data_IF_368336245104
#
_entry.id   IF_368336245104
#
_cell.length_a   1.000
_cell.length_b   1.000
_cell.length_c   1.000
_cell.angle_alpha   90.00
_cell.angle_beta   90.00
_cell.angle_gamma   90.00
#
_symmetry.space_group_name_H-M   'P 1'
#
loop_
_entity.id
_entity.type
_entity.pdbx_description
1 polymer ?
#
# COMPACT_ATOMS: atom_id res chain seq x y z
N UNK A 1 2.73 -14.61 -1.69
CA UNK A 1 1.98 -13.17 -1.56
C UNK A 1 2.27 -12.22 -2.71
N UNK A 2 1.15 -11.44 -2.78
CA UNK A 2 0.88 -10.41 -4.11
C UNK A 2 0.36 -9.59 -2.87
N UNK A 3 0.82 -8.34 -4.03
CA UNK A 3 0.59 -7.28 -3.18
C UNK A 3 -0.35 -6.23 -3.78
N UNK A 4 -1.43 -5.55 -3.22
CA UNK A 4 -2.63 -5.25 -3.71
C UNK A 4 -3.00 -3.49 -3.37
N UNK A 5 -1.33 -3.08 -3.57
CA UNK A 5 -1.55 -1.18 -3.06
C UNK A 5 -2.00 -0.38 -3.94
N UNK A 6 -1.57 -1.10 -5.44
CA UNK A 6 -2.39 -0.20 -6.70
C UNK A 6 -3.64 -0.24 -6.81
N UNK A 7 -4.09 -1.38 -6.76
CA UNK A 7 -5.47 -1.79 -6.84
C UNK A 7 -6.19 -0.84 -5.87
N UNK A 8 -5.59 -0.84 -4.35
CA UNK A 8 -6.42 -0.46 -3.39
C UNK A 8 -6.48 1.22 -3.30
N UNK A 9 -5.52 1.83 -4.07
CA UNK A 9 -5.00 3.16 -4.22
C UNK A 9 -6.22 3.26 -5.86
N UNK A 10 -5.99 2.58 -6.59
CA UNK A 10 -7.47 3.01 -7.66
C UNK A 10 -8.53 2.87 -7.40
N UNK A 11 -9.03 2.25 -6.71
CA UNK A 11 -10.51 1.98 -6.47
C UNK A 11 -10.86 3.34 -5.30
N UNK A 12 -9.90 3.40 -4.61
CA UNK A 12 -9.96 4.98 -3.63
C UNK A 12 -9.60 6.32 -4.65
N UNK A 13 -9.12 6.09 -5.55
CA UNK A 13 -9.32 7.35 -6.32
C UNK A 13 -7.97 8.25 -5.63
N UNK A 14 -7.01 7.65 -5.10
CA UNK A 14 -6.12 8.51 -4.23
C UNK A 14 -4.39 8.03 -5.35
N UNK A 15 -3.60 9.25 -5.35
CA UNK A 15 -2.31 9.53 -6.12
C UNK A 15 -1.52 9.32 -4.80
N UNK A 16 -0.34 8.99 -5.87
CA UNK A 16 0.90 8.63 -4.74
C UNK A 16 1.30 9.71 -3.97
N UNK A 17 1.23 10.95 -4.49
CA UNK A 17 1.29 12.28 -3.67
C UNK A 17 0.47 12.31 -2.74
N UNK A 18 -0.76 12.19 -2.95
CA UNK A 18 -1.94 12.53 -1.72
C UNK A 18 -1.37 11.01 -1.16
N UNK A 19 -1.00 10.16 -1.16
CA UNK A 19 -1.02 8.88 0.08
C UNK A 19 0.68 9.26 0.71
N UNK A 20 1.45 9.59 -0.46
CA UNK A 20 2.65 10.04 0.54
C UNK A 20 2.53 11.10 1.71
N UNK A 21 1.58 11.99 1.46
CA UNK A 21 1.45 13.19 2.27
C UNK A 21 0.41 12.45 3.45
N UNK A 22 -0.44 11.49 3.28
CA UNK A 22 -1.29 10.86 4.78
C UNK A 22 -0.63 9.54 5.09
N UNK A 23 0.23 9.30 4.43
CA UNK A 23 0.81 7.90 5.66
C UNK A 23 2.36 8.41 5.93
N UNK A 24 3.09 9.39 5.37
CA UNK A 24 4.52 9.70 5.82
C UNK A 24 5.11 8.59 4.95
N UNK A 25 4.90 7.95 4.12
CA UNK A 25 5.64 7.18 3.05
C UNK A 25 5.88 7.92 1.80
N UNK A 26 7.52 7.74 1.79
CA UNK A 26 8.09 8.35 0.63
C UNK A 26 7.31 8.03 -0.57
N UNK A 27 7.41 8.70 -2.12
CA UNK A 27 6.70 8.33 -3.05
C UNK A 27 7.36 7.29 -3.91
N UNK A 28 8.48 7.42 -3.44
CA UNK A 28 9.64 5.92 -4.31
C UNK A 28 9.25 4.97 -3.34
N UNK A 29 9.03 4.75 -2.24
CA UNK A 29 8.76 3.71 -1.88
C UNK A 29 7.12 3.10 -2.37
N UNK A 30 6.48 4.16 -2.18
CA UNK A 30 5.08 4.27 -2.57
C UNK A 30 5.12 3.39 -3.85
N UNK A 31 5.39 3.98 -5.09
CA UNK A 31 6.26 3.47 -6.70
C UNK A 31 6.57 1.89 -6.50
N UNK A 32 7.48 1.77 -5.43
CA UNK A 32 8.05 0.15 -5.35
C UNK A 32 6.93 -0.50 -4.71
N UNK A 33 6.14 -0.60 -4.16
CA UNK A 33 5.44 -0.84 -3.45
C UNK A 33 3.71 -1.25 -4.05
N UNK A 34 4.10 -0.73 -5.09
CA UNK A 34 3.26 -0.30 -6.57
C UNK A 34 3.11 -1.99 -7.12
N UNK A 35 3.98 -2.19 -7.01
CA UNK A 35 4.73 -3.62 -7.87
C UNK A 35 4.15 -5.22 -6.81
N UNK A 36 2.96 -5.73 -7.53
CA UNK A 36 2.74 -7.13 -6.80
C UNK A 36 2.99 -8.09 -6.65
N UNK A 37 5.05 -7.97 -6.62
CA UNK A 37 5.81 -8.39 -6.48
C UNK A 37 6.65 -8.08 -5.59
N UNK A 38 6.53 -7.03 -4.72
CA UNK A 38 7.55 -6.38 -4.12
C UNK A 38 7.52 -6.93 -2.58
N UNK A 39 8.11 -6.49 -1.77
CA UNK A 39 8.28 -6.91 -0.20
C UNK A 39 8.40 -5.84 0.61
N UNK A 40 7.14 -4.85 0.63
CA UNK A 40 7.04 -3.83 1.93
C UNK A 40 7.11 -4.36 3.18
N UNK A 41 8.03 -3.71 4.05
CA UNK A 41 7.97 -4.04 5.55
C UNK A 41 6.90 -3.89 6.23
N UNK A 42 6.24 -4.81 7.41
CA UNK A 42 5.23 -4.70 7.51
C UNK A 42 4.91 -3.32 8.17
N UNK A 43 5.56 -2.35 8.47
CA UNK A 43 5.58 -1.08 8.86
C UNK A 43 5.22 -0.19 7.99
N UNK A 44 5.56 -0.42 7.00
CA UNK A 44 5.08 0.48 5.87
C UNK A 44 3.87 0.02 5.86
N UNK A 45 3.59 -1.38 5.29
CA UNK A 45 2.13 -1.99 5.05
C UNK A 45 1.27 -0.60 5.55
N UNK A 46 1.39 -0.79 7.37
CA UNK A 46 0.48 -0.54 8.47
C UNK A 46 0.08 1.43 8.08
N UNK A 47 1.57 1.76 7.65
CA UNK A 47 1.30 2.98 7.11
C UNK A 47 0.44 3.62 6.10
N UNK A 48 0.83 2.45 4.84
CA UNK A 48 -0.15 2.38 4.04
C UNK A 48 -1.76 2.57 4.13
N UNK A 49 -1.78 1.60 4.84
CA UNK A 49 -3.24 1.10 5.19
C UNK A 49 -3.65 2.06 6.31
N UNK A 50 -3.33 2.73 6.93
CA UNK A 50 -3.62 3.90 8.12
C UNK A 50 -3.89 4.99 6.59
N UNK A 51 -2.84 5.41 5.81
CA UNK A 51 -3.14 6.52 4.51
C UNK A 51 -4.15 6.56 3.90
N UNK A 52 -4.76 5.22 3.42
CA UNK A 52 -6.13 4.45 2.68
C UNK A 52 -6.77 4.39 3.49
N UNK A 53 -6.95 4.70 4.84
CA UNK A 53 -8.12 4.38 5.42
C UNK A 53 -8.81 2.65 5.53
N UNK A 54 -7.66 2.06 5.44
CA UNK A 54 -7.88 0.14 5.38
C UNK A 54 -7.38 -0.70 6.39
N UNK A 55 -7.65 -1.87 5.99
CA UNK A 55 -6.57 -2.47 7.11
C UNK A 55 -5.58 -3.28 6.45
N UNK A 56 -4.52 -3.65 6.95
CA UNK A 56 -3.25 -4.12 6.77
C UNK A 56 -3.33 -5.28 5.32
N UNK A 57 -4.73 -6.06 6.03
CA UNK A 57 -4.74 -7.58 5.03
C UNK A 57 -5.41 -7.00 3.75
N UNK A 58 -6.22 -5.58 3.75
CA UNK A 58 -6.89 -5.59 2.51
C UNK A 58 -5.39 -4.79 1.80
N UNK A 59 -4.26 -4.82 1.92
CA UNK A 59 -3.33 -4.47 1.11
C UNK A 59 -2.29 -5.74 0.21
N UNK A 60 -2.37 -6.89 0.80
CA UNK A 60 -2.23 -8.13 0.43
C UNK A 60 -3.04 -9.20 -0.12
N UNK A 61 -2.42 -10.25 -0.47
CA UNK A 61 -3.09 -11.30 -0.90
C UNK A 61 -2.42 -12.84 -0.66
N UNK A 62 -2.53 -13.56 0.28
CA UNK A 62 -1.46 -14.84 0.70
C UNK A 62 -2.45 -15.92 0.77
N UNK A 63 -1.77 -16.93 0.49
CA UNK A 63 -2.72 -18.22 1.30
C UNK A 63 -2.68 -18.46 2.54
N UNK A 64 -2.04 -18.02 3.18
CA UNK A 64 -1.72 -18.01 5.02
C UNK A 64 -2.04 -16.75 5.82
N UNK A 65 -3.12 -15.81 5.15
CA UNK A 65 -3.67 -14.72 5.17
C UNK A 65 -5.19 -15.33 6.63
#
# INVERSE_FOLDING_TARGET
MKILLAQIMYEKNISIRQLSLRSGVSKSTIQDDMNEDSNPKIKTLERLAQGLNCQITDLFDSNYK
#
